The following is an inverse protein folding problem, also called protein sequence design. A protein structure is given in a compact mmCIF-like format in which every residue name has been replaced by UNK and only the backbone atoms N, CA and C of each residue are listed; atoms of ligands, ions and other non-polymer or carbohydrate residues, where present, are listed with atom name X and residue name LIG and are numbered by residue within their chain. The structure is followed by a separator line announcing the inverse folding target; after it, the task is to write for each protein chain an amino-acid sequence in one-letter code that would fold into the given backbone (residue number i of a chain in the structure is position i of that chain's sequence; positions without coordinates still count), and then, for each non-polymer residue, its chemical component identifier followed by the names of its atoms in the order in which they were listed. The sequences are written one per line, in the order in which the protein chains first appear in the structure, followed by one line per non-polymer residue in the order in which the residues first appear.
data_IF_560944609746
#
_entry.id   IF_560944609746
#
_cell.length_a   1.000
_cell.length_b   1.000
_cell.length_c   1.000
_cell.angle_alpha   90.00
_cell.angle_beta   90.00
_cell.angle_gamma   90.00
#
_symmetry.space_group_name_H-M   'P 1'
#
loop_
_entity.id
_entity.type
_entity.pdbx_description
1 polymer ?
#
# COMPACT_ATOMS: atom_id res chain seq x y z
N UNK A 1 -15.14 25.06 -23.59
CA UNK A 1 -14.33 25.55 -22.68
C UNK A 1 -15.28 26.36 -21.27
N UNK A 2 -15.56 25.95 -20.50
CA UNK A 2 -16.37 26.54 -19.43
C UNK A 2 -15.23 27.11 -18.51
N UNK A 3 -15.31 28.00 -18.43
CA UNK A 3 -14.68 29.07 -17.50
C UNK A 3 -15.30 30.35 -16.65
N UNK A 4 -14.60 29.87 -14.99
CA UNK A 4 -15.76 30.81 -14.24
C UNK A 4 -14.48 31.51 -13.17
N UNK A 5 -14.34 32.52 -12.66
CA UNK A 5 -13.48 33.04 -12.49
C UNK A 5 -13.29 33.09 -10.52
N UNK A 6 -14.69 32.79 -9.98
CA UNK A 6 -14.83 32.39 -8.76
C UNK A 6 -15.06 30.46 -8.86
N UNK A 7 -16.34 30.77 -7.75
CA UNK A 7 -16.91 29.50 -7.43
C UNK A 7 -17.91 28.86 -8.88
N UNK A 8 -17.81 28.08 -9.20
CA UNK A 8 -18.63 27.22 -10.54
C UNK A 8 -18.88 25.76 -10.37
N UNK A 9 -20.13 25.71 -10.21
CA UNK A 9 -21.39 24.77 -9.92
C UNK A 9 -21.75 23.81 -11.35
N UNK A 10 -21.63 22.89 -11.51
CA UNK A 10 -22.28 22.04 -12.76
C UNK A 10 -23.05 20.88 -12.09
N UNK A 11 -23.97 21.21 -11.79
CA UNK A 11 -24.83 19.95 -11.31
C UNK A 11 -26.00 18.57 -12.63
N UNK A 12 -25.49 17.98 -13.07
CA UNK A 12 -26.23 16.96 -14.46
C UNK A 12 -25.72 15.68 -13.84
N UNK A 13 -26.95 14.84 -14.08
CA UNK A 13 -26.64 13.16 -14.53
C UNK A 13 -25.46 12.80 -15.14
N UNK A 14 -25.14 13.76 -16.37
CA UNK A 14 -23.77 13.07 -17.56
C UNK A 14 -23.03 14.26 -17.63
N UNK A 15 -21.87 14.26 -17.68
CA UNK A 15 -21.31 15.61 -18.07
C UNK A 15 -19.71 14.78 -18.73
N UNK A 16 -19.69 15.26 -20.39
CA UNK A 16 -18.41 14.94 -21.05
C UNK A 16 -17.67 15.65 -21.05
N UNK A 17 -16.80 16.04 -20.60
CA UNK A 17 -15.72 17.04 -20.55
C UNK A 17 -14.49 16.08 -21.86
N UNK A 18 -14.26 17.06 -22.96
CA UNK A 18 -12.97 16.93 -23.80
C UNK A 18 -12.65 18.33 -23.88
N UNK A 19 -13.07 19.59 -23.55
CA UNK A 19 -11.89 20.44 -23.17
C UNK A 19 -11.97 20.88 -22.06
N UNK A 20 -11.94 21.74 -21.48
CA UNK A 20 -11.35 22.52 -20.54
C UNK A 20 -12.35 23.50 -19.69
N UNK A 21 -12.77 22.66 -18.12
CA UNK A 21 -13.55 23.46 -17.13
C UNK A 21 -12.58 23.77 -16.34
N UNK A 22 -12.65 25.04 -15.51
CA UNK A 22 -11.62 25.60 -14.72
C UNK A 22 -12.21 26.91 -14.07
N UNK A 23 -12.19 26.71 -12.72
CA UNK A 23 -12.34 28.01 -11.73
C UNK A 23 -11.79 27.89 -10.66
N UNK A 24 -11.46 29.21 -9.91
CA UNK A 24 -11.00 28.95 -8.36
C UNK A 24 -11.86 27.77 -7.81
N UNK A 25 -13.27 27.47 -7.81
CA UNK A 25 -13.66 26.50 -6.70
C UNK A 25 -14.45 26.13 -8.20
N UNK A 26 -14.44 24.86 -8.27
CA UNK A 26 -15.10 23.84 -9.50
C UNK A 26 -15.72 22.71 -8.26
N UNK A 27 -16.78 22.82 -8.71
CA UNK A 27 -17.71 21.46 -8.17
C UNK A 27 -19.00 20.91 -9.10
N UNK A 28 -18.50 19.61 -9.29
CA UNK A 28 -19.31 18.78 -10.26
C UNK A 28 -19.92 17.99 -9.12
N UNK A 29 -21.01 17.75 -9.53
CA UNK A 29 -22.03 17.23 -8.57
C UNK A 29 -23.29 16.42 -9.21
N UNK A 30 -23.58 15.40 -8.74
CA UNK A 30 -25.27 14.41 -9.26
C UNK A 30 -25.09 13.31 -9.64
N UNK A 31 -26.30 12.25 -9.70
CA UNK A 31 -26.30 11.03 -9.54
C UNK A 31 -26.21 10.36 -10.29
N UNK A 32 -25.62 11.05 -11.33
CA UNK A 32 -24.29 10.78 -12.69
C UNK A 32 -23.02 10.55 -13.19
N UNK A 33 -23.02 10.62 -14.45
CA UNK A 33 -21.33 10.16 -14.39
C UNK A 33 -20.54 11.48 -14.84
N UNK A 34 -19.26 11.39 -14.64
CA UNK A 34 -18.19 11.95 -15.21
C UNK A 34 -17.59 11.82 -15.58
N UNK A 35 -17.41 12.06 -17.26
CA UNK A 35 -16.61 11.35 -18.14
C UNK A 35 -15.42 12.42 -18.64
N UNK A 36 -14.05 12.23 -18.10
CA UNK A 36 -13.43 13.29 -18.60
C UNK A 36 -11.87 13.10 -19.18
N UNK A 37 -12.12 13.51 -20.66
CA UNK A 37 -10.41 13.48 -21.67
C UNK A 37 -9.79 14.54 -22.06
N UNK A 38 -10.69 15.78 -21.17
CA UNK A 38 -9.98 17.34 -21.24
C UNK A 38 -9.29 17.53 -19.85
N UNK A 39 -9.15 19.00 -19.43
CA UNK A 39 -8.82 19.73 -17.95
C UNK A 39 -9.95 20.05 -17.63
N UNK A 40 -10.16 19.22 -15.86
CA UNK A 40 -11.34 19.81 -14.98
C UNK A 40 -10.27 20.48 -14.13
N UNK A 41 -10.09 21.58 -13.66
CA UNK A 41 -9.26 22.14 -12.92
C UNK A 41 -10.20 23.45 -11.47
N UNK A 42 -10.08 22.85 -10.55
CA UNK A 42 -10.42 23.88 -9.45
C UNK A 42 -9.48 24.99 -9.06
N UNK A 43 -8.66 25.81 -9.49
CA UNK A 43 -7.61 26.02 -8.88
C UNK A 43 -7.10 25.89 -7.46
N UNK A 44 -7.74 26.03 -6.78
CA UNK A 44 -8.14 25.79 -5.27
C UNK A 44 -8.88 24.76 -4.69
N UNK A 45 -9.89 24.74 -5.10
CA UNK A 45 -10.58 23.04 -4.86
C UNK A 45 -11.46 22.38 -6.05
N UNK A 46 -11.34 21.39 -6.34
CA UNK A 46 -11.61 20.83 -7.08
C UNK A 46 -12.67 20.13 -6.04
N UNK A 47 -13.67 19.55 -6.59
CA UNK A 47 -14.66 18.73 -5.74
C UNK A 47 -15.57 17.98 -6.53
N UNK A 48 -15.72 16.63 -6.60
CA UNK A 48 -16.15 15.85 -7.32
C UNK A 48 -17.20 15.05 -6.54
N UNK A 49 -18.75 15.37 -6.78
CA UNK A 49 -19.46 14.65 -5.96
C UNK A 49 -20.59 14.13 -6.86
N UNK A 50 -19.92 13.21 -8.22
CA UNK A 50 -20.52 12.45 -8.60
C UNK A 50 -20.75 10.19 -8.30
N UNK A 51 -21.79 9.91 -8.55
CA UNK A 51 -21.86 8.30 -8.66
C UNK A 51 -20.71 7.95 -8.99
N UNK A 52 -20.38 8.33 -10.64
CA UNK A 52 -19.03 7.80 -11.75
C UNK A 52 -18.12 8.67 -11.61
N UNK A 53 -16.79 8.82 -11.12
CA UNK A 53 -16.14 9.54 -12.07
C UNK A 53 -15.05 8.88 -13.02
N UNK A 54 -15.06 8.74 -14.27
CA UNK A 54 -14.06 8.14 -15.70
C UNK A 54 -13.56 9.35 -15.85
N UNK A 55 -12.15 9.42 -15.32
CA UNK A 55 -10.60 10.31 -15.79
C UNK A 55 -9.97 9.72 -17.06
N UNK A 56 -10.59 9.45 -18.41
CA UNK A 56 -9.27 8.71 -19.39
C UNK A 56 -8.52 9.45 -19.60
N UNK A 57 -7.66 8.43 -19.92
CA UNK A 57 -6.06 8.99 -20.73
C UNK A 57 -6.31 9.80 -21.39
N UNK A 58 -5.03 10.89 -21.30
CA UNK A 58 -4.87 12.39 -21.40
C UNK A 58 -5.63 13.55 -20.82
N UNK A 59 -6.81 12.77 -19.78
CA UNK A 59 -7.94 13.66 -18.73
C UNK A 59 -6.77 13.93 -17.58
N UNK A 60 -7.34 14.92 -17.31
CA UNK A 60 -6.35 15.93 -16.08
C UNK A 60 -7.65 16.35 -14.57
N UNK A 61 -7.72 15.95 -13.99
CA UNK A 61 -8.23 16.40 -12.32
C UNK A 61 -7.17 16.73 -12.06
N UNK A 62 -7.28 18.57 -11.50
CA UNK A 62 -6.31 19.23 -11.08
C UNK A 62 -6.79 20.32 -9.81
N UNK A 63 -6.55 20.09 -8.67
CA UNK A 63 -6.94 21.80 -7.79
C UNK A 63 -5.99 21.81 -6.88
N UNK A 64 -6.00 22.67 -6.05
CA UNK A 64 -5.07 23.02 -4.83
C UNK A 64 -5.20 21.65 -3.77
N UNK A 65 -6.83 21.60 -3.97
CA UNK A 65 -7.45 20.46 -3.09
C UNK A 65 -8.04 19.83 -3.80
N UNK A 66 -8.45 18.40 -4.08
CA UNK A 66 -9.35 17.57 -5.14
C UNK A 66 -10.09 16.55 -4.08
N UNK A 67 -11.16 16.57 -4.22
CA UNK A 67 -11.94 16.01 -3.12
C UNK A 67 -13.06 14.77 -4.28
N UNK A 68 -12.80 13.73 -3.70
CA UNK A 68 -13.77 12.63 -4.56
C UNK A 68 -14.32 11.67 -3.92
N UNK A 69 -15.98 12.03 -4.15
CA UNK A 69 -16.93 11.40 -3.16
C UNK A 69 -17.98 10.58 -4.19
N UNK A 70 -18.31 9.33 -3.59
CA UNK A 70 -19.05 9.03 -4.93
C UNK A 70 -19.00 7.17 -4.22
N UNK A 71 -19.21 6.59 -5.78
CA UNK A 71 -19.54 5.23 -5.69
C UNK A 71 -18.34 4.73 -6.71
N UNK A 72 -17.83 5.10 -7.14
CA UNK A 72 -16.83 5.04 -8.58
C UNK A 72 -15.93 5.66 -8.62
N UNK A 73 -14.22 5.95 -8.75
CA UNK A 73 -13.44 6.51 -9.11
C UNK A 73 -12.52 5.66 -10.32
N UNK A 74 -12.69 5.91 -12.20
CA UNK A 74 -11.86 5.16 -12.92
C UNK A 74 -10.98 6.26 -13.21
N UNK A 75 -9.20 6.26 -12.98
CA UNK A 75 -8.89 6.83 -12.83
C UNK A 75 -7.62 6.25 -14.33
N UNK A 76 -7.58 6.71 -15.70
CA UNK A 76 -6.60 6.36 -16.53
C UNK A 76 -5.89 7.56 -17.12
N UNK A 77 -5.83 8.87 -16.50
CA UNK A 77 -5.42 10.17 -16.59
C UNK A 77 -4.48 10.20 -15.28
N UNK A 78 -4.64 11.96 -15.12
CA UNK A 78 -3.47 11.98 -14.09
C UNK A 78 -4.89 13.35 -12.83
N UNK A 79 -4.30 12.47 -11.78
CA UNK A 79 -4.80 13.12 -10.71
C UNK A 79 -4.06 13.90 -10.16
N UNK A 80 -4.25 15.16 -9.81
CA UNK A 80 -3.03 16.58 -8.97
C UNK A 80 -3.69 16.94 -8.35
N UNK A 81 -3.56 16.83 -7.09
CA UNK A 81 -3.46 17.77 -5.81
C UNK A 81 -2.21 18.06 -5.25
N UNK A 82 -2.44 19.98 -5.66
CA UNK A 82 -1.23 20.58 -5.03
C UNK A 82 -0.91 20.54 -3.43
N UNK A 83 -2.04 20.60 -2.81
CA UNK A 83 -2.16 20.04 -0.98
C UNK A 83 -2.83 18.94 -1.00
N UNK A 84 -4.13 19.08 -1.03
CA UNK A 84 -4.58 17.79 0.27
C UNK A 84 -5.72 16.77 -0.97
N UNK A 85 -5.12 15.60 -1.07
CA UNK A 85 -6.45 14.67 -2.12
C UNK A 85 -7.27 14.00 -0.82
N UNK A 86 -8.55 14.30 -1.29
CA UNK A 86 -9.58 13.24 -0.44
C UNK A 86 -10.31 12.26 -1.19
N UNK A 87 -10.10 11.34 -1.20
CA UNK A 87 -11.02 9.93 -1.69
C UNK A 87 -12.24 9.65 -0.46
N UNK A 88 -13.06 9.41 -0.56
CA UNK A 88 -14.09 8.16 -0.02
C UNK A 88 -15.00 8.10 -1.17
N UNK A 89 -14.38 7.14 -1.19
CA UNK A 89 -15.23 6.35 -2.73
C UNK A 89 -15.42 4.91 -2.54
N UNK A 90 -16.44 4.44 -2.93
CA UNK A 90 -16.53 2.69 -2.68
C UNK A 90 -15.63 1.97 -3.54
N UNK A 91 -15.50 2.66 -4.90
CA UNK A 91 -14.29 1.90 -5.19
C UNK A 91 -13.38 2.64 -6.02
N UNK A 92 -12.37 2.64 -5.84
CA UNK A 92 -11.48 3.55 -6.94
C UNK A 92 -10.63 2.28 -7.79
N UNK A 93 -10.13 2.80 -9.05
CA UNK A 93 -9.40 2.29 -9.90
C UNK A 93 -8.42 2.95 -10.66
N UNK A 94 -6.98 2.77 -10.82
CA UNK A 94 -5.97 3.72 -10.77
C UNK A 94 -5.39 3.03 -11.94
N UNK A 95 -5.25 3.18 -12.72
CA UNK A 95 -4.23 3.16 -14.14
C UNK A 95 -3.29 4.13 -14.75
N UNK A 96 -3.60 5.11 -14.31
CA UNK A 96 -3.27 6.01 -14.20
C UNK A 96 -2.21 6.92 -13.54
N UNK A 97 -2.06 8.61 -13.56
CA UNK A 97 -1.04 8.91 -11.97
C UNK A 97 -1.95 9.47 -10.76
N UNK A 98 -2.02 9.43 -9.66
CA UNK A 98 -2.42 9.77 -8.73
C UNK A 98 -1.26 10.74 -7.61
N UNK A 99 -1.13 12.31 -7.41
CA UNK A 99 -0.47 12.85 -6.70
C UNK A 99 -0.57 13.75 -6.34
N UNK A 100 -0.14 14.02 -5.00
CA UNK A 100 -0.63 14.84 -4.06
C UNK A 100 0.39 15.36 -3.00
N UNK A 101 0.33 16.01 -2.07
CA UNK A 101 1.43 17.09 -0.80
C UNK A 101 0.24 16.08 0.44
N UNK A 102 -0.97 16.22 0.46
CA UNK A 102 -1.80 15.14 1.46
C UNK A 102 -2.34 14.35 0.90
N UNK A 103 -2.62 13.37 1.50
CA UNK A 103 -3.67 12.17 0.98
C UNK A 103 -4.09 11.40 1.88
N UNK A 104 -5.86 11.43 1.55
CA UNK A 104 -6.59 10.60 3.04
C UNK A 104 -7.64 10.20 1.84
N UNK A 105 -7.10 8.22 1.97
CA UNK A 105 -8.00 7.73 1.16
C UNK A 105 -8.40 6.82 1.61
N UNK A 106 -9.75 6.44 1.54
CA UNK A 106 -10.78 5.66 2.34
C UNK A 106 -12.06 5.56 1.41
N UNK A 107 -12.45 4.24 1.77
CA UNK A 107 -13.43 3.33 0.68
C UNK A 107 -13.70 1.54 1.16
N UNK A 108 -13.93 1.22 -0.07
CA UNK A 108 -14.53 -0.55 0.50
C UNK A 108 -13.63 -1.48 -0.78
N UNK A 109 -12.80 -0.45 -1.45
CA UNK A 109 -11.93 -1.28 -2.65
C UNK A 109 -10.79 -0.17 -3.55
N UNK A 110 -9.61 -0.31 -3.47
CA UNK A 110 -8.86 -0.02 -3.90
C UNK A 110 -8.09 -0.82 -5.22
N UNK A 111 -8.40 -1.08 -6.58
CA UNK A 111 -7.21 -1.66 -7.31
C UNK A 111 -6.04 -0.26 -7.94
N UNK A 112 -5.50 -0.76 -7.40
CA UNK A 112 -4.01 0.45 -8.21
C UNK A 112 -2.83 -0.47 -9.21
N UNK A 113 -3.07 0.05 -10.62
CA UNK A 113 -2.27 -0.36 -11.47
C UNK A 113 -1.17 0.52 -12.03
N UNK A 114 -1.48 1.87 -11.60
CA UNK A 114 -0.80 3.08 -11.63
C UNK A 114 0.21 3.46 -11.17
N UNK A 115 0.30 4.49 -10.69
CA UNK A 115 1.05 5.13 -9.48
C UNK A 115 -0.10 5.94 -8.17
N UNK A 116 0.61 5.87 -7.33
CA UNK A 116 -0.38 6.55 -6.17
C UNK A 116 0.74 7.10 -5.36
N UNK A 117 1.28 8.97 -5.27
CA UNK A 117 2.23 9.36 -4.63
C UNK A 117 1.72 10.48 -4.01
N UNK A 118 2.29 9.72 -2.26
CA UNK A 118 2.10 11.01 -1.83
C UNK A 118 2.84 11.78 -0.86
N UNK A 119 3.61 12.85 -0.22
CA UNK A 119 4.46 13.32 0.61
C UNK A 119 3.71 12.91 2.02
N UNK A 120 2.70 13.02 2.18
CA UNK A 120 2.07 12.43 3.47
C UNK A 120 0.54 11.64 3.05
N UNK A 121 0.54 10.49 3.83
CA UNK A 121 -0.29 9.78 3.86
C UNK A 121 -0.85 9.69 5.00
N UNK A 122 -2.14 10.77 5.36
CA UNK A 122 -3.38 10.45 6.66
C UNK A 122 -3.54 9.49 6.89
N UNK A 123 -4.47 9.08 6.13
CA UNK A 123 -5.57 7.79 6.26
C UNK A 123 -5.56 7.05 5.22
N UNK A 124 -5.01 5.58 5.02
CA UNK A 124 -5.36 4.67 4.29
C UNK A 124 -5.75 3.32 4.10
N UNK A 125 -7.60 3.71 4.46
CA UNK A 125 -8.49 2.32 4.82
C UNK A 125 -9.04 2.30 3.91
N UNK A 126 -9.40 1.18 3.48
CA UNK A 126 -10.11 0.11 2.68
C UNK A 126 -10.94 -1.36 3.08
N UNK A 127 -12.33 -1.00 3.79
CA UNK A 127 -12.94 -1.99 4.04
C UNK A 127 -13.23 -3.42 3.81
N UNK A 128 -12.70 -3.54 2.57
CA UNK A 128 -12.94 -5.06 2.13
C UNK A 128 -11.27 -5.48 1.51
N UNK A 129 -10.98 -4.73 0.60
CA UNK A 129 -9.59 -5.02 0.14
C UNK A 129 -8.48 -3.46 -0.18
N UNK A 130 -7.21 -3.74 -0.76
CA UNK A 130 -6.66 -3.03 -1.50
C UNK A 130 -5.73 -4.25 -2.54
N UNK A 131 -5.90 -3.63 -3.48
CA UNK A 131 -5.00 -4.95 -4.48
C UNK A 131 -4.01 -3.58 -5.27
N UNK A 132 -2.45 -3.95 -5.48
CA UNK A 132 -1.50 -3.00 -6.02
C UNK A 132 -1.25 -3.84 -6.82
N UNK A 133 -0.73 -3.57 -7.96
CA UNK A 133 0.27 -3.96 -8.87
C UNK A 133 0.78 -3.03 -9.58
N UNK A 134 0.81 -1.92 -9.15
CA UNK A 134 1.52 -0.58 -9.39
C UNK A 134 2.22 -0.16 -8.80
N UNK A 135 2.62 0.82 -8.39
CA UNK A 135 3.06 2.13 -7.47
C UNK A 135 2.73 2.80 -6.53
N UNK A 136 2.87 2.37 -5.42
CA UNK A 136 2.20 3.68 -3.87
C UNK A 136 3.25 3.56 -3.14
N UNK A 137 3.80 5.43 -3.54
CA UNK A 137 4.61 5.46 -2.87
C UNK A 137 4.27 7.03 -1.69
N UNK A 138 4.45 6.35 -0.30
CA UNK A 138 3.97 7.98 0.45
C UNK A 138 5.78 8.14 0.85
N UNK A 139 6.12 9.31 0.78
CA UNK A 139 7.27 10.22 1.22
C UNK A 139 7.39 10.51 2.66
N UNK A 140 6.62 10.32 3.37
CA UNK A 140 7.09 9.98 4.98
C UNK A 140 5.98 8.19 5.11
N UNK A 141 6.67 8.47 6.49
CA UNK A 141 5.80 7.17 7.05
C UNK A 141 4.38 7.08 6.61
N UNK A 142 3.49 6.20 7.01
CA UNK A 142 2.16 5.92 6.98
C UNK A 142 1.79 4.43 7.55
N UNK A 143 -0.18 4.43 7.59
CA UNK A 143 0.09 3.14 7.77
C UNK A 143 -1.13 2.71 6.78
N UNK A 144 -0.90 1.17 6.27
CA UNK A 144 -2.33 0.78 5.51
C UNK A 144 -3.25 0.06 5.78
N UNK A 145 -4.69 0.19 6.21
CA UNK A 145 -5.66 -0.90 6.79
C UNK A 145 -6.28 -1.24 6.12
N UNK A 146 -6.56 -2.41 5.92
CA UNK A 146 -7.65 -3.34 5.20
C UNK A 146 -7.92 -4.68 5.47
N UNK A 147 -8.91 -5.39 5.52
CA UNK A 147 -8.81 -7.19 5.81
C UNK A 147 -8.08 -7.67 4.66
N UNK A 148 -7.66 -7.16 3.55
CA UNK A 148 -6.94 -8.10 2.55
C UNK A 148 -6.03 -6.95 1.87
N UNK A 149 -4.79 -7.03 2.01
CA UNK A 149 -3.62 -6.75 1.13
C UNK A 149 -3.45 -7.56 0.26
N UNK A 150 -3.31 -7.02 -0.95
CA UNK A 150 -2.45 -7.93 -1.96
C UNK A 150 -1.49 -7.46 -2.92
N UNK A 151 -0.32 -7.44 -2.97
CA UNK A 151 0.60 -6.83 -3.27
C UNK A 151 1.40 -7.35 -4.87
N UNK A 152 0.40 -7.60 -5.90
CA UNK A 152 0.95 -8.33 -7.28
C UNK A 152 2.29 -8.58 -7.68
N UNK A 153 2.63 -8.95 -8.57
CA UNK A 153 4.36 -9.39 -9.18
C UNK A 153 4.76 -8.08 -9.54
N UNK A 154 4.21 -7.08 -10.12
CA UNK A 154 4.72 -5.65 -10.30
C UNK A 154 4.53 -4.79 -9.12
N UNK A 155 3.83 -4.89 -8.11
CA UNK A 155 3.19 -4.14 -7.15
C UNK A 155 4.72 -4.02 -6.27
N UNK A 156 4.43 -2.37 -6.07
CA UNK A 156 5.89 -1.91 -4.81
C UNK A 156 4.62 -0.63 -4.25
N UNK A 157 5.10 -0.99 -3.11
CA UNK A 157 4.52 -0.08 -1.86
C UNK A 157 5.77 0.10 -1.26
N UNK A 158 5.98 1.52 -0.68
CA UNK A 158 7.30 2.05 -0.09
C UNK A 158 6.72 2.75 0.54
N UNK A 159 7.91 3.59 1.41
CA UNK A 159 7.61 4.63 2.13
C UNK A 159 9.14 4.95 2.80
N UNK A 160 9.82 6.11 2.65
CA UNK A 160 10.94 6.55 2.84
C UNK A 160 10.72 6.83 4.15
N UNK A 161 9.99 6.74 5.36
CA UNK A 161 9.32 6.36 6.70
C UNK A 161 9.33 4.83 6.87
N UNK A 162 8.86 5.55 8.38
CA UNK A 162 8.00 3.59 8.52
C UNK A 162 6.69 3.53 7.81
N UNK A 163 6.54 2.46 7.74
CA UNK A 163 5.41 1.64 6.67
C UNK A 163 4.60 0.54 7.51
N UNK A 164 3.62 0.88 7.68
CA UNK A 164 2.98 -0.41 8.41
C UNK A 164 1.75 -0.87 7.86
N UNK A 165 1.63 -2.50 7.40
CA UNK A 165 0.20 -2.49 7.09
C UNK A 165 -0.70 -3.80 7.95
N UNK A 166 -1.61 -3.27 8.64
CA UNK A 166 -3.08 -3.95 9.80
C UNK A 166 -3.80 -4.97 8.40
N UNK A 167 -3.74 -6.01 8.39
CA UNK A 167 -4.93 -6.76 7.93
C UNK A 167 -4.51 -8.12 8.29
N UNK A 168 -5.91 -8.95 7.99
CA UNK A 168 -6.34 -10.04 8.44
C UNK A 168 -5.56 -11.18 7.35
N UNK A 169 -5.16 -10.40 5.81
CA UNK A 169 -4.55 -11.36 4.98
C UNK A 169 -3.88 -10.20 4.22
N UNK A 170 -2.15 -10.76 4.71
CA UNK A 170 -1.38 -9.81 3.58
C UNK A 170 -0.72 -10.71 2.57
N UNK A 171 -0.96 -10.64 1.14
CA UNK A 171 0.09 -11.43 0.39
C UNK A 171 0.81 -10.25 -0.57
N UNK A 172 1.92 -10.85 -0.62
CA UNK A 172 3.13 -10.11 -1.28
C UNK A 172 3.78 -11.05 -2.44
N UNK A 173 4.06 -10.81 -3.22
CA UNK A 173 4.38 -11.28 -4.77
C UNK A 173 5.53 -10.18 -5.32
N UNK A 174 5.48 -8.93 -5.04
CA UNK A 174 6.04 -7.97 -5.87
C UNK A 174 7.21 -6.88 -4.65
N UNK A 175 6.89 -5.91 -4.01
CA UNK A 175 7.90 -5.37 -2.97
C UNK A 175 7.27 -4.69 -2.47
N UNK A 176 7.44 -4.75 -1.01
CA UNK A 176 7.09 -4.08 0.22
C UNK A 176 8.77 -3.51 1.01
N UNK A 177 8.84 -2.14 0.67
CA UNK A 177 9.70 -1.55 1.62
C UNK A 177 10.06 -0.35 1.86
N UNK A 178 10.10 -0.22 3.06
CA UNK A 178 10.52 0.70 4.11
C UNK A 178 12.17 0.82 5.20
N UNK A 179 12.44 2.01 5.13
CA UNK A 179 13.78 1.66 6.49
C UNK A 179 12.79 1.00 7.88
N UNK A 180 11.40 1.35 8.13
CA UNK A 180 11.32 0.97 9.33
C UNK A 180 9.72 0.14 8.46
N UNK A 181 9.63 -1.33 8.59
CA UNK A 181 8.53 -2.31 7.93
C UNK A 181 7.77 -3.04 9.24
N UNK A 182 6.35 -2.50 9.27
CA UNK A 182 5.74 -3.42 10.70
C UNK A 182 4.72 -3.96 9.02
N UNK A 183 4.41 -5.15 9.57
CA UNK A 183 2.92 -5.90 9.41
C UNK A 183 2.63 -6.85 10.25
N UNK A 184 1.36 -6.68 10.45
CA UNK A 184 0.70 -6.62 11.59
C UNK A 184 -0.91 -7.84 11.21
N UNK A 185 -1.31 -8.74 11.73
CA UNK A 185 -2.49 -9.71 11.50
C UNK A 185 -2.77 -10.83 11.80
N UNK A 186 -3.70 -11.21 10.78
CA UNK A 186 -4.26 -12.58 10.50
C UNK A 186 -2.79 -13.46 9.78
N UNK A 187 -2.88 -13.27 8.34
CA UNK A 187 -1.71 -14.30 7.85
C UNK A 187 -0.89 -13.66 7.20
N UNK A 188 0.11 -14.04 6.62
CA UNK A 188 1.07 -13.46 5.81
C UNK A 188 2.06 -14.08 4.85
N UNK A 189 1.53 -14.36 3.64
CA UNK A 189 1.88 -15.00 2.02
C UNK A 189 2.83 -14.33 1.43
N UNK A 190 4.30 -14.48 1.25
CA UNK A 190 5.49 -14.01 0.73
C UNK A 190 6.23 -15.00 -0.18
N UNK A 191 6.21 -14.21 -1.49
CA UNK A 191 6.85 -15.06 -2.37
C UNK A 191 7.78 -13.99 -2.87
N UNK A 192 7.46 -12.83 -3.27
CA UNK A 192 8.23 -11.51 -3.28
C UNK A 192 9.51 -10.73 -2.13
N UNK A 193 9.44 -9.51 -2.43
CA UNK A 193 10.67 -9.41 -1.04
C UNK A 193 9.89 -8.19 -0.66
N UNK A 194 10.05 -8.44 1.22
CA UNK A 194 10.02 -7.98 1.87
C UNK A 194 10.76 -6.88 3.15
N UNK A 195 11.15 -5.80 2.47
CA UNK A 195 12.41 -5.39 3.65
C UNK A 195 12.11 -4.10 4.21
N UNK A 196 13.14 -4.02 5.53
CA UNK A 196 12.78 -3.07 6.22
C UNK A 196 14.25 -2.57 6.21
N UNK A 197 14.92 -1.80 5.78
CA UNK A 197 16.37 -1.59 5.46
C UNK A 197 16.85 -1.23 7.13
N UNK A 198 16.30 -1.30 7.90
CA UNK A 198 17.04 -0.84 9.42
C UNK A 198 16.01 -1.86 10.14
N UNK A 199 14.56 -2.28 10.68
CA UNK A 199 13.92 -2.92 11.01
C UNK A 199 12.93 -3.47 10.21
N UNK A 200 12.64 -4.97 10.27
CA UNK A 200 11.13 -5.68 9.99
C UNK A 200 10.79 -6.23 11.07
N UNK A 201 9.47 -5.83 11.43
CA UNK A 201 8.66 -6.59 12.61
C UNK A 201 7.50 -7.02 11.36
N UNK A 202 7.55 -8.82 12.21
CA UNK A 202 6.13 -9.41 11.30
C UNK A 202 5.41 -9.74 12.52
N UNK A 203 4.47 -9.38 12.55
CA UNK A 203 3.42 -10.09 13.78
C UNK A 203 1.92 -10.62 13.44
N UNK A 204 1.89 -11.89 13.46
CA UNK A 204 0.78 -12.28 12.66
C UNK A 204 0.82 -13.61 13.13
N UNK A 205 -0.76 -14.48 12.94
CA UNK A 205 -0.89 -15.54 13.45
C UNK A 205 -0.22 -17.05 12.61
N UNK A 206 -0.39 -16.37 11.33
CA UNK A 206 0.74 -17.10 10.61
C UNK A 206 1.35 -16.85 9.50
N UNK A 207 2.51 -16.96 8.96
CA UNK A 207 3.85 -16.23 8.16
C UNK A 207 4.08 -17.40 7.29
N UNK A 208 3.93 -17.19 6.12
CA UNK A 208 4.32 -18.07 4.91
C UNK A 208 4.92 -17.71 3.75
N UNK A 209 6.68 -17.94 4.35
CA UNK A 209 7.34 -17.36 3.35
C UNK A 209 7.87 -18.45 2.05
N UNK A 210 7.20 -18.51 1.26
CA UNK A 210 7.16 -19.42 0.08
C UNK A 210 8.88 -19.33 -0.52
N UNK A 211 8.82 -19.93 -1.58
CA UNK A 211 9.91 -20.18 -2.49
C UNK A 211 9.98 -18.99 -3.21
N UNK A 212 10.82 -18.44 -3.12
CA UNK A 212 11.73 -17.32 -3.84
C UNK A 212 11.22 -15.90 -2.98
N UNK A 213 10.54 -15.92 -1.85
CA UNK A 213 10.14 -14.99 -0.87
C UNK A 213 12.00 -14.57 -0.12
N UNK A 214 11.68 -13.21 -0.29
CA UNK A 214 12.93 -12.91 0.64
C UNK A 214 12.23 -11.82 1.78
N UNK A 215 12.70 -12.17 3.09
CA UNK A 215 12.35 -11.31 3.97
C UNK A 215 14.05 -10.60 4.70
N UNK A 216 14.00 -9.35 4.48
CA UNK A 216 15.50 -8.76 4.78
C UNK A 216 14.85 -7.82 5.80
N UNK A 217 15.83 -7.44 6.55
CA UNK A 217 15.91 -6.15 7.18
C UNK A 217 17.62 -6.14 8.03
N UNK A 218 17.69 -4.96 8.57
CA UNK A 218 19.10 -4.58 9.47
C UNK A 218 18.68 -5.21 10.76
N UNK A 219 17.38 -5.38 11.51
CA UNK A 219 17.12 -6.22 12.17
C UNK A 219 15.93 -7.08 12.18
N UNK A 220 15.76 -8.20 12.24
CA UNK A 220 14.11 -8.93 11.79
C UNK A 220 13.95 -9.25 13.27
N UNK A 221 12.59 -8.94 13.35
CA UNK A 221 11.76 -9.50 14.94
C UNK A 221 10.20 -9.77 14.03
N UNK A 222 10.17 -11.43 14.14
CA UNK A 222 8.93 -12.07 13.46
C UNK A 222 8.50 -12.71 14.81
N UNK A 223 7.17 -12.30 15.01
CA UNK A 223 6.53 -13.23 16.00
C UNK A 223 5.15 -13.50 15.29
N UNK A 224 5.55 -15.02 15.78
CA UNK A 224 4.49 -16.00 14.30
C UNK A 224 4.39 -17.45 14.91
N UNK A 225 2.92 -17.74 15.91
CA UNK A 225 2.77 -19.13 16.30
C UNK A 225 3.40 -20.29 14.72
N UNK A 226 2.84 -19.92 13.71
CA UNK A 226 3.20 -20.87 12.64
C UNK A 226 4.20 -19.86 11.62
N UNK A 227 5.14 -20.43 11.38
CA UNK A 227 6.34 -20.16 10.70
C UNK A 227 6.73 -20.84 9.63
N UNK A 228 6.33 -20.84 8.10
CA UNK A 228 6.86 -22.02 7.29
C UNK A 228 7.63 -20.94 6.22
N UNK A 229 8.93 -21.55 6.58
CA UNK A 229 10.48 -20.53 5.54
C UNK A 229 10.81 -21.33 3.97
N UNK A 230 10.01 -21.34 3.26
CA UNK A 230 10.55 -22.05 1.95
C UNK A 230 11.69 -21.32 1.08
N UNK A 231 11.49 -19.77 1.87
CA UNK A 231 12.56 -18.32 0.88
C UNK A 231 13.67 -18.65 1.77
N UNK A 232 13.92 -17.10 1.89
CA UNK A 232 15.15 -16.46 2.71
C UNK A 232 14.73 -15.41 3.80
N UNK A 233 15.05 -15.63 5.32
CA UNK A 233 14.78 -14.73 6.18
C UNK A 233 16.29 -14.20 6.58
N UNK A 234 16.84 -12.96 6.29
CA UNK A 234 17.88 -12.43 6.01
C UNK A 234 18.03 -11.58 6.97
N UNK A 235 19.41 -11.25 7.40
CA UNK A 235 19.79 -9.92 8.65
C UNK A 235 21.22 -9.99 8.51
N UNK A 236 21.83 -8.86 8.61
CA UNK A 236 22.95 -8.75 8.65
C UNK A 236 23.44 -8.23 9.94
N UNK A 237 22.51 -8.17 11.34
CA UNK A 237 22.10 -8.04 12.85
C UNK A 237 21.53 -9.18 13.47
N UNK A 238 21.07 -8.62 13.84
CA UNK A 238 19.94 -9.43 14.64
C UNK A 238 18.70 -10.05 14.34
N UNK A 239 18.38 -11.63 14.14
CA UNK A 239 17.13 -12.00 13.47
C UNK A 239 16.67 -12.89 15.01
N UNK A 240 15.67 -12.47 15.48
CA UNK A 240 14.79 -12.89 16.42
C UNK A 240 13.76 -13.41 15.85
N UNK A 241 13.65 -14.77 16.16
CA UNK A 241 12.44 -15.54 16.21
C UNK A 241 11.37 -16.07 17.08
N UNK A 242 10.65 -15.43 17.15
CA UNK A 242 9.64 -16.25 18.20
C UNK A 242 8.29 -16.98 17.44
N UNK A 243 8.32 -18.27 17.06
CA UNK A 243 7.29 -19.05 16.26
C UNK A 243 7.29 -20.51 16.56
N UNK A 244 6.30 -20.69 17.69
CA UNK A 244 6.00 -22.29 18.49
C UNK A 244 5.90 -23.44 17.51
N UNK A 245 5.54 -22.95 15.87
CA UNK A 245 5.99 -23.77 15.22
C UNK A 245 6.77 -23.55 14.22
N UNK A 246 7.99 -23.73 14.22
CA UNK A 246 8.71 -23.44 12.82
C UNK A 246 9.32 -24.93 12.00
N UNK A 247 8.98 -24.12 10.71
CA UNK A 247 9.48 -25.21 9.82
C UNK A 247 10.13 -24.41 8.89
N UNK A 248 11.75 -24.95 8.69
CA UNK A 248 12.54 -24.60 8.00
C UNK A 248 13.05 -25.12 6.99
N UNK A 249 12.30 -24.88 5.72
CA UNK A 249 13.10 -25.64 4.65
C UNK A 249 13.92 -24.68 3.19
N UNK A 250 14.29 -23.37 4.00
CA UNK A 250 15.05 -22.50 3.36
C UNK A 250 16.45 -22.01 3.87
N UNK A 251 16.40 -20.45 3.83
CA UNK A 251 17.84 -20.00 4.92
C UNK A 251 17.21 -19.69 5.74
N UNK A 252 17.64 -19.49 7.16
CA UNK A 252 17.64 -18.51 7.60
C UNK A 252 18.99 -18.13 8.19
N UNK A 253 19.62 -16.74 8.18
CA UNK A 253 20.73 -16.38 8.50
C UNK A 253 20.43 -14.92 8.90
N UNK A 254 21.61 -14.76 10.28
CA UNK A 254 21.48 -13.74 10.86
C UNK A 254 23.07 -13.41 11.30
N UNK A 255 23.59 -11.85 11.72
CA UNK A 255 24.98 -11.77 12.59
C UNK A 255 24.62 -12.51 14.15
N UNK A 256 23.40 -12.57 14.43
CA UNK A 256 23.13 -13.09 15.67
C UNK A 256 21.54 -13.56 15.65
N UNK A 257 21.58 -14.68 15.84
CA UNK A 257 20.34 -15.63 16.00
C UNK A 257 19.67 -15.89 17.16
N UNK A 258 18.23 -15.53 17.22
CA UNK A 258 17.49 -16.27 18.99
C UNK A 258 16.28 -16.72 18.37
N UNK A 259 16.23 -17.66 18.26
CA UNK A 259 14.94 -18.67 17.78
C UNK A 259 14.17 -19.27 19.09
N UNK A 260 13.11 -19.17 19.31
CA UNK A 260 12.16 -19.83 20.52
C UNK A 260 10.95 -19.92 19.59
N UNK A 261 11.36 -21.75 19.93
CA UNK A 261 10.32 -22.57 19.46
C UNK A 261 9.72 -23.91 20.18
N UNK A 262 8.76 -24.31 20.45
CA UNK A 262 8.30 -25.38 20.57
C UNK A 262 8.34 -26.50 19.59
N UNK A 263 8.36 -26.30 18.20
CA UNK A 263 8.79 -27.39 17.38
C UNK A 263 9.47 -26.93 16.61
N UNK A 264 10.68 -27.31 16.08
CA UNK A 264 11.50 -26.73 14.99
C UNK A 264 11.74 -28.08 14.09
N UNK A 265 11.77 -28.19 13.22
CA UNK A 265 11.53 -29.06 11.76
C UNK A 265 12.61 -28.02 11.15
N UNK A 266 13.62 -28.48 10.81
CA UNK A 266 14.49 -27.37 9.92
C UNK A 266 14.91 -28.78 8.63
N UNK A 267 14.61 -28.60 7.69
CA UNK A 267 15.19 -29.06 6.19
C UNK A 267 16.04 -28.50 5.56
N UNK A 268 16.61 -26.78 5.94
CA UNK A 268 17.05 -26.19 5.07
C UNK A 268 18.50 -25.45 5.79
N UNK A 269 18.71 -24.25 6.01
CA UNK A 269 19.94 -23.89 6.91
C UNK A 269 19.28 -23.05 7.78
N UNK A 270 20.40 -22.67 8.88
CA UNK A 270 20.26 -21.88 9.76
C UNK A 270 21.48 -21.50 9.54
N UNK A 271 21.73 -20.43 10.14
CA UNK A 271 23.27 -19.94 9.79
C UNK A 271 23.41 -18.43 10.98
N UNK A 272 24.39 -18.57 12.10
CA UNK A 272 24.66 -17.35 11.89
C UNK A 272 26.24 -16.95 11.65
N UNK A 273 26.49 -15.88 11.66
CA UNK A 273 27.68 -15.24 11.12
C UNK A 273 28.76 -14.48 12.14
N UNK A 274 28.08 -14.54 12.88
CA UNK A 274 28.90 -13.81 14.35
C UNK A 274 29.43 -14.53 15.60
N UNK A 275 30.23 -14.32 15.79
CA UNK A 275 30.44 -14.95 17.01
C UNK A 275 30.43 -15.57 18.20
N UNK A 276 28.82 -14.57 18.66
CA UNK A 276 28.23 -14.93 19.40
C UNK A 276 27.35 -16.21 19.67
N UNK A 277 27.13 -16.56 20.90
CA UNK A 277 26.08 -17.77 21.12
C UNK A 277 25.02 -18.21 20.28
N UNK A 278 24.79 -19.41 19.54
CA UNK A 278 23.38 -19.27 19.08
C UNK A 278 22.65 -19.68 19.83
N UNK A 279 21.46 -19.24 19.84
CA UNK A 279 20.49 -19.51 20.79
C UNK A 279 19.32 -20.14 20.40
N UNK A 280 18.81 -20.86 20.46
CA UNK A 280 17.82 -21.87 19.99
C UNK A 280 17.17 -22.47 21.08
N UNK A 281 15.92 -22.26 21.21
CA UNK A 281 15.36 -22.93 22.35
C UNK A 281 14.14 -23.80 22.10
N UNK A 282 13.92 -24.59 22.32
CA UNK A 282 13.17 -26.10 21.56
C UNK A 282 12.31 -26.58 22.93
N UNK A 283 11.01 -26.38 23.22
CA UNK A 283 9.71 -27.58 24.13
C UNK A 283 10.93 -29.05 24.44
N UNK A 284 11.19 -29.64 25.66
CA UNK A 284 11.34 -30.75 25.99
C UNK A 284 10.03 -31.72 25.46
#
# INVERSE_FOLDING_TARGET
KILGAGRLEIADSQIDNRGELRASTLVISGDGKLVNSGNVTGENTLQLSQKSTDNQAGGLLFGGQVIADGDSLHNHGRILAKQNLRFELNTAVNHGSIEAASAFLQGNRLNNYGTLTADHIETFHYRDYISNDGQILGRSGYRIESPRINNGRNGKITSTGRLELNSSQTGNQGELRAPQLAINGGTLANSGKIIGDNALHITTARTDNQSGGLLYGGNIHLDSPQLDNHGQILTGSRLRLNAPELNNHGILLGGVLAIDSKTLNNHGSILQLGLGKLNIKTAR
#
